data_IF_708154864842
#
_entry.id   IF_708154864842
#
_cell.length_a   1.000
_cell.length_b   1.000
_cell.length_c   1.000
_cell.angle_alpha   90.00
_cell.angle_beta   90.00
_cell.angle_gamma   90.00
#
_symmetry.space_group_name_H-M   'P 1'
#
loop_
_entity.id
_entity.type
_entity.pdbx_description
1 polymer ?
#
# COMPACT_ATOMS: atom_id res chain seq x y z
N UNK A 1 19.15 2.95 2.21
CA UNK A 1 18.63 3.22 0.91
C UNK A 1 17.47 4.39 0.51
N UNK A 2 18.09 4.99 -0.52
CA UNK A 2 17.04 6.26 -1.06
C UNK A 2 15.82 5.46 -1.67
N UNK A 3 14.70 5.85 -1.50
CA UNK A 3 13.36 5.26 -1.94
C UNK A 3 12.62 6.68 -2.46
N UNK A 4 11.36 6.37 -3.50
CA UNK A 4 10.85 7.41 -4.05
C UNK A 4 9.43 6.83 -3.83
N UNK A 5 8.45 7.67 -3.09
CA UNK A 5 6.90 7.38 -3.03
C UNK A 5 6.34 7.47 -4.76
N UNK A 6 5.63 6.37 -4.85
CA UNK A 6 5.21 6.62 -6.49
C UNK A 6 3.82 7.02 -6.47
N UNK A 7 3.30 7.76 -5.22
CA UNK A 7 2.39 8.50 -5.66
C UNK A 7 2.23 10.53 -5.06
N UNK A 8 3.62 10.67 -4.88
CA UNK A 8 3.89 12.08 -4.53
C UNK A 8 5.42 12.21 -4.81
N UNK A 9 6.11 11.23 -5.76
CA UNK A 9 7.68 11.28 -5.99
C UNK A 9 8.62 11.58 -4.75
N UNK A 10 8.34 12.12 -3.52
CA UNK A 10 8.71 12.06 -2.41
C UNK A 10 10.19 11.71 -2.22
N UNK A 11 11.32 11.79 -2.12
CA UNK A 11 12.37 11.22 -1.88
C UNK A 11 12.61 11.00 -0.07
N UNK A 12 12.96 9.72 0.40
CA UNK A 12 13.09 10.00 1.38
C UNK A 12 14.25 8.20 1.88
N UNK A 13 14.99 8.60 2.46
CA UNK A 13 15.86 7.46 2.68
C UNK A 13 15.07 6.63 4.27
N UNK A 14 15.69 4.99 3.77
CA UNK A 14 15.03 4.76 4.86
C UNK A 14 16.05 3.78 4.90
N UNK A 15 16.52 3.36 6.61
CA UNK A 15 17.33 1.95 7.17
C UNK A 15 17.50 1.01 6.13
N UNK A 16 18.64 0.98 5.21
CA UNK A 16 19.13 -0.44 4.93
C UNK A 16 18.67 -1.84 5.47
N UNK A 17 19.27 -2.17 6.81
CA UNK A 17 18.48 -3.12 7.53
C UNK A 17 17.29 -3.14 8.24
N UNK A 18 16.44 -2.16 7.81
CA UNK A 18 14.69 -2.38 8.07
C UNK A 18 14.19 -4.07 7.01
N UNK A 19 12.78 -4.71 7.61
CA UNK A 19 12.61 -5.12 7.02
C UNK A 19 11.93 -4.59 6.01
N UNK A 20 11.47 -3.54 5.77
CA UNK A 20 11.00 -2.40 4.97
C UNK A 20 12.01 -2.51 3.21
N UNK A 21 13.29 -2.21 3.43
CA UNK A 21 14.36 -2.14 2.67
C UNK A 21 14.17 -3.48 2.07
N UNK A 22 14.83 -4.28 3.07
CA UNK A 22 14.65 -6.17 2.46
C UNK A 22 13.77 -6.34 1.57
N UNK A 23 12.59 -6.14 1.93
CA UNK A 23 11.37 -6.06 1.02
C UNK A 23 11.35 -5.25 -0.75
N UNK A 24 11.78 -4.77 -0.47
CA UNK A 24 12.26 -3.70 -1.17
C UNK A 24 13.06 -3.93 -2.53
N UNK A 25 14.07 -4.75 -2.33
CA UNK A 25 15.66 -5.44 -2.71
C UNK A 25 14.87 -6.47 -3.66
N UNK A 26 14.19 -7.10 -2.44
CA UNK A 26 14.09 -8.71 -2.47
C UNK A 26 12.58 -9.27 -3.16
N UNK A 27 11.90 -8.70 -3.81
CA UNK A 27 10.77 -8.88 -4.31
C UNK A 27 10.04 -8.43 -5.63
N UNK A 28 9.16 -8.75 -6.29
CA UNK A 28 8.50 -8.54 -7.42
C UNK A 28 7.79 -6.39 -7.18
N UNK A 29 7.57 -6.25 -6.38
CA UNK A 29 6.70 -5.36 -5.64
C UNK A 29 7.59 -4.04 -5.31
N UNK A 30 8.08 -3.49 -6.45
CA UNK A 30 9.46 -2.21 -6.90
C UNK A 30 8.62 -0.82 -6.19
N UNK A 31 7.33 -0.83 -5.40
CA UNK A 31 6.66 0.16 -5.17
C UNK A 31 6.88 0.54 -4.19
N UNK A 32 7.15 1.76 -3.53
CA UNK A 32 7.12 2.55 -2.13
C UNK A 32 6.10 3.92 -1.96
N UNK A 33 5.46 3.58 -0.89
CA UNK A 33 4.48 4.66 -0.61
C UNK A 33 5.15 5.24 0.44
N UNK A 34 5.55 6.78 0.25
CA UNK A 34 5.52 6.96 2.13
C UNK A 34 4.53 7.51 3.09
N UNK A 35 5.08 7.48 4.21
CA UNK A 35 3.83 7.52 5.14
C UNK A 35 2.74 8.79 5.27
N UNK A 36 2.65 10.11 4.57
CA UNK A 36 2.04 10.90 5.01
C UNK A 36 0.98 10.26 3.57
N UNK A 37 1.43 10.08 2.51
CA UNK A 37 0.48 9.50 1.37
C UNK A 37 -0.38 8.38 1.94
N UNK A 38 0.29 6.94 2.60
CA UNK A 38 -0.88 6.49 3.49
C UNK A 38 -1.76 7.08 4.07
N UNK A 39 -1.19 7.93 4.84
CA UNK A 39 -2.27 8.73 5.88
C UNK A 39 -3.46 9.13 5.25
N UNK A 40 -2.91 10.19 4.40
CA UNK A 40 -3.78 11.05 3.64
C UNK A 40 -4.99 10.24 2.78
N UNK A 41 -4.83 8.67 2.43
CA UNK A 41 -5.60 7.87 1.67
C UNK A 41 -6.28 7.42 2.85
N UNK A 42 -5.83 6.87 3.87
CA UNK A 42 -6.44 6.30 4.88
C UNK A 42 -7.42 7.33 5.51
N UNK A 43 -7.08 8.59 5.76
CA UNK A 43 -8.35 9.57 5.62
C UNK A 43 -9.21 9.95 4.92
N UNK A 44 -9.22 9.99 3.53
CA UNK A 44 -10.08 10.05 2.52
C UNK A 44 -11.25 8.74 2.60
N UNK A 45 -10.22 7.33 2.89
CA UNK A 45 -10.99 6.08 2.85
C UNK A 45 -12.01 6.03 3.40
N UNK A 46 -11.77 6.50 4.85
CA UNK A 46 -12.55 6.63 6.36
C UNK A 46 -13.39 7.68 6.32
N UNK A 47 -13.65 8.61 5.66
CA UNK A 47 -14.79 9.83 5.25
C UNK A 47 -15.50 9.18 4.08
N UNK A 48 -15.28 8.62 3.20
CA UNK A 48 -15.87 7.65 2.12
C UNK A 48 -16.67 6.76 3.13
N UNK A 49 -15.92 5.78 3.81
CA UNK A 49 -16.82 5.06 4.80
C UNK A 49 -18.01 5.64 5.03
N UNK A 50 -17.22 6.65 5.42
CA UNK A 50 -18.62 7.33 6.76
C UNK A 50 -20.21 7.65 5.90
N UNK A 51 -19.84 7.76 4.68
CA UNK A 51 -20.78 8.59 4.00
C UNK A 51 -22.01 7.28 3.38
N UNK A 52 -21.73 6.06 3.64
CA UNK A 52 -22.26 4.48 3.52
C UNK A 52 -22.89 4.93 2.14
N UNK A 53 -21.93 5.20 1.32
CA UNK A 53 -21.99 4.88 -0.13
C UNK A 53 -20.78 4.20 -0.55
N UNK A 54 -19.99 3.82 0.30
CA UNK A 54 -18.51 3.26 -0.05
C UNK A 54 -19.06 1.33 -0.47
N UNK A 55 -18.81 0.81 -1.62
CA UNK A 55 -19.05 -0.14 -1.97
C UNK A 55 -17.78 -0.96 -1.71
N UNK A 56 -17.68 -1.98 -0.36
CA UNK A 56 -16.23 -3.25 -0.67
C UNK A 56 -17.17 -3.70 -2.04
N UNK A 57 -16.37 -3.89 -2.91
CA UNK A 57 -16.73 -5.35 -3.84
C UNK A 57 -15.64 -6.32 -2.59
N UNK A 58 -16.92 -7.36 -2.73
CA UNK A 58 -16.39 -8.75 -2.27
C UNK A 58 -15.40 -9.43 -3.18
N UNK A 59 -14.29 -9.85 -2.99
CA UNK A 59 -13.48 -10.75 -3.84
C UNK A 59 -14.05 -11.89 -3.58
N UNK A 60 -14.45 -12.48 -4.74
CA UNK A 60 -15.52 -13.81 -4.76
C UNK A 60 -14.64 -14.42 -4.38
N UNK A 61 -14.48 -15.11 -3.75
CA UNK A 61 -13.29 -16.45 -3.40
C UNK A 61 -13.66 -17.58 -4.72
N UNK A 62 -12.74 -18.22 -5.13
CA UNK A 62 -12.78 -19.19 -6.36
C UNK A 62 -13.00 -19.80 -5.03
N UNK A 63 -13.82 -21.04 -5.06
CA UNK A 63 -13.91 -22.22 -4.46
C UNK A 63 -13.05 -22.86 -5.52
N UNK A 64 -11.52 -23.31 -4.80
CA UNK A 64 -10.72 -23.97 -5.58
C UNK A 64 -11.50 -25.34 -4.93
N UNK A 65 -12.34 -25.50 -6.22
CA UNK A 65 -12.83 -27.03 -6.63
C UNK A 65 -11.82 -27.72 -6.94
N UNK A 66 -10.55 -28.20 -6.18
CA UNK A 66 -9.54 -29.35 -6.31
C UNK A 66 -9.89 -30.40 -5.41
N UNK A 67 -11.05 -30.73 -5.73
CA UNK A 67 -11.35 -32.49 -5.62
C UNK A 67 -12.32 -32.73 -6.65
#
# INVERSE_FOLDING_TARGET
MIVKCILCDKMETIDDESPLAKKLRNRPIHTYMCQECHDRISKKTKERLATGKFRTYPMKKKDDDWF
#
